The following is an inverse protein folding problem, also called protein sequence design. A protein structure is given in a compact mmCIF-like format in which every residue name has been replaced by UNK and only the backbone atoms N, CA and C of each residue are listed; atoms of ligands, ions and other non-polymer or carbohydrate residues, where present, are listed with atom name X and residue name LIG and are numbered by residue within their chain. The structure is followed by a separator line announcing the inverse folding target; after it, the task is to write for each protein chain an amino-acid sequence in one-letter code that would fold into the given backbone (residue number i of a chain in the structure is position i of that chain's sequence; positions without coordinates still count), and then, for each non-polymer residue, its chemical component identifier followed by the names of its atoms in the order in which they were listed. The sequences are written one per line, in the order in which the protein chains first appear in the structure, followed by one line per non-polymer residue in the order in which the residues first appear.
data_IF_705878588754
#
_entry.id   IF_705878588754
#
_cell.length_a   1.000
_cell.length_b   1.000
_cell.length_c   1.000
_cell.angle_alpha   90.00
_cell.angle_beta   90.00
_cell.angle_gamma   90.00
#
_symmetry.space_group_name_H-M   'P 1'
#
loop_
_entity.id
_entity.type
_entity.pdbx_description
1 polymer ?
#
# COMPACT_ATOMS: atom_id res chain seq x y z
N UNK A 1 1.90 -113.42 -24.06
CA UNK A 1 3.21 -113.00 -25.43
C UNK A 1 3.04 -112.50 -26.49
N UNK A 2 3.36 -111.61 -26.86
CA UNK A 2 5.29 -110.65 -26.49
C UNK A 2 5.26 -109.54 -27.53
N UNK A 3 5.18 -108.33 -26.67
CA UNK A 3 6.45 -107.45 -27.61
C UNK A 3 7.19 -107.38 -28.75
N UNK A 4 6.67 -106.75 -29.52
CA UNK A 4 7.71 -105.10 -29.47
C UNK A 4 8.45 -105.47 -30.32
N UNK A 5 8.58 -104.69 -31.64
CA UNK A 5 9.85 -103.84 -32.14
C UNK A 5 9.41 -102.83 -32.94
N UNK A 6 9.16 -101.38 -33.05
CA UNK A 6 10.58 -100.89 -32.88
C UNK A 6 11.12 -100.65 -34.03
N UNK A 7 10.57 -99.27 -34.79
CA UNK A 7 11.24 -98.65 -35.74
C UNK A 7 12.94 -99.18 -36.31
N UNK A 8 12.48 -99.27 -37.87
CA UNK A 8 13.38 -98.92 -38.58
C UNK A 8 13.70 -97.38 -39.58
N UNK A 9 14.69 -96.50 -38.53
CA UNK A 9 14.78 -95.31 -39.99
C UNK A 9 16.01 -95.85 -40.51
N UNK A 10 16.03 -95.24 -41.90
CA UNK A 10 17.02 -95.48 -42.35
C UNK A 10 17.68 -94.41 -43.45
N UNK A 11 17.69 -93.14 -43.50
CA UNK A 11 18.79 -91.89 -43.91
C UNK A 11 18.25 -91.52 -45.17
N UNK A 12 16.97 -91.52 -45.23
CA UNK A 12 16.91 -90.09 -46.54
C UNK A 12 17.09 -89.01 -46.06
N UNK A 13 17.96 -88.24 -44.97
CA UNK A 13 18.29 -86.93 -44.91
C UNK A 13 17.57 -86.02 -45.66
N UNK A 14 17.51 -84.59 -45.25
CA UNK A 14 16.72 -83.42 -45.86
C UNK A 14 17.38 -83.09 -46.91
N UNK A 15 18.76 -83.85 -47.71
CA UNK A 15 19.75 -83.75 -48.11
C UNK A 15 19.99 -85.13 -49.35
N UNK A 16 18.92 -85.72 -49.41
CA UNK A 16 18.60 -86.46 -50.70
C UNK A 16 18.63 -85.20 -52.04
N UNK A 17 19.63 -85.06 -52.65
CA UNK A 17 20.02 -84.06 -54.04
C UNK A 17 18.96 -84.29 -55.02
N UNK A 18 17.49 -83.91 -55.04
CA UNK A 18 16.43 -83.51 -55.89
C UNK A 18 16.73 -82.32 -56.26
N UNK A 19 17.61 -81.93 -57.63
CA UNK A 19 17.81 -81.04 -58.02
C UNK A 19 16.25 -80.05 -58.09
N UNK A 20 14.99 -80.76 -57.91
CA UNK A 20 13.41 -80.24 -58.37
C UNK A 20 13.16 -80.05 -56.82
N UNK A 21 13.55 -80.20 -55.85
CA UNK A 21 13.14 -80.02 -54.49
C UNK A 21 14.08 -78.57 -53.43
N UNK A 22 15.68 -78.58 -54.28
CA UNK A 22 16.47 -77.44 -53.89
C UNK A 22 15.93 -76.51 -54.47
N UNK A 23 15.12 -76.17 -55.60
CA UNK A 23 15.36 -74.69 -56.58
C UNK A 23 13.49 -74.22 -56.21
N UNK A 24 13.18 -75.91 -55.58
CA UNK A 24 11.35 -75.14 -55.05
C UNK A 24 11.68 -74.21 -53.78
N UNK A 25 12.62 -75.02 -52.51
CA UNK A 25 12.84 -74.44 -51.39
C UNK A 25 13.75 -73.31 -51.75
N UNK A 26 14.14 -73.07 -52.78
CA UNK A 26 14.58 -71.32 -53.16
C UNK A 26 14.05 -70.71 -53.33
N UNK A 27 12.72 -71.14 -54.28
CA UNK A 27 11.87 -69.94 -54.76
C UNK A 27 11.29 -69.78 -53.52
N UNK A 28 10.58 -70.64 -52.70
CA UNK A 28 9.55 -70.66 -51.70
C UNK A 28 10.37 -69.53 -50.38
N UNK A 29 11.68 -69.72 -50.14
CA UNK A 29 12.86 -68.98 -49.26
C UNK A 29 12.40 -67.54 -49.62
N UNK A 30 13.28 -67.35 -51.12
CA UNK A 30 12.97 -66.40 -51.79
C UNK A 30 12.21 -65.11 -51.77
N UNK A 31 10.94 -65.81 -51.99
CA UNK A 31 9.35 -65.36 -51.84
C UNK A 31 9.09 -65.08 -50.58
N UNK A 32 9.40 -65.92 -49.36
CA UNK A 32 9.03 -65.52 -48.46
C UNK A 32 10.43 -64.28 -47.77
N UNK A 33 11.21 -64.48 -48.17
CA UNK A 33 12.30 -63.35 -47.86
C UNK A 33 12.05 -62.09 -48.17
N UNK A 34 11.41 -62.20 -49.44
CA UNK A 34 10.56 -60.90 -49.89
C UNK A 34 9.68 -60.65 -48.87
N UNK A 35 8.85 -61.50 -48.75
CA UNK A 35 7.60 -60.77 -48.17
C UNK A 35 7.86 -60.62 -47.14
N UNK A 36 9.26 -61.08 -46.13
CA UNK A 36 9.41 -60.43 -44.72
C UNK A 36 10.05 -59.21 -45.00
N UNK A 37 11.31 -58.90 -45.95
CA UNK A 37 11.55 -57.59 -46.16
C UNK A 37 10.72 -56.47 -46.17
N UNK A 38 9.88 -56.82 -47.12
CA UNK A 38 8.31 -55.83 -47.55
C UNK A 38 7.92 -55.42 -46.12
N UNK A 39 7.52 -56.01 -45.34
CA UNK A 39 6.78 -56.44 -44.66
C UNK A 39 6.87 -55.92 -43.11
N UNK A 40 8.04 -56.37 -42.22
CA UNK A 40 9.03 -56.30 -41.31
C UNK A 40 9.86 -55.28 -41.40
N UNK A 41 10.40 -54.66 -42.18
CA UNK A 41 11.44 -53.45 -42.64
C UNK A 41 10.76 -52.60 -42.05
N UNK A 42 9.58 -51.86 -42.55
CA UNK A 42 8.51 -50.32 -42.31
C UNK A 42 8.84 -50.39 -41.34
N UNK A 43 7.90 -51.57 -40.62
CA UNK A 43 7.59 -51.03 -39.29
C UNK A 43 9.19 -51.10 -38.19
N UNK A 44 9.86 -51.59 -38.27
CA UNK A 44 11.31 -51.65 -37.46
C UNK A 44 11.54 -50.15 -37.33
N UNK A 45 11.89 -49.36 -38.39
CA UNK A 45 12.34 -48.48 -39.02
C UNK A 45 11.39 -47.30 -38.42
N UNK A 46 9.89 -46.90 -38.79
CA UNK A 46 9.46 -46.09 -38.08
C UNK A 46 8.97 -46.14 -36.68
N UNK A 47 9.33 -47.50 -35.63
CA UNK A 47 9.49 -47.13 -34.28
C UNK A 47 10.43 -46.52 -34.05
N UNK A 48 11.65 -47.14 -34.67
CA UNK A 48 13.14 -46.43 -34.32
C UNK A 48 12.71 -44.94 -34.43
N UNK A 49 12.51 -44.55 -35.88
CA UNK A 49 12.41 -42.68 -36.04
C UNK A 49 11.24 -42.85 -35.30
N UNK A 50 10.20 -42.72 -34.66
CA UNK A 50 9.23 -42.32 -33.46
C UNK A 50 9.59 -41.82 -32.39
N UNK A 51 10.82 -43.10 -31.97
CA UNK A 51 11.51 -42.83 -30.80
C UNK A 51 12.24 -41.86 -30.92
N UNK A 52 13.00 -41.74 -31.48
CA UNK A 52 14.17 -41.06 -32.34
C UNK A 52 13.50 -39.63 -32.23
N UNK A 53 12.18 -38.77 -33.02
CA UNK A 53 11.53 -37.81 -32.78
C UNK A 53 11.17 -37.73 -31.68
N UNK A 54 10.20 -38.33 -30.55
CA UNK A 54 9.76 -38.26 -29.65
C UNK A 54 10.71 -37.89 -28.34
N UNK A 55 12.28 -38.66 -28.56
CA UNK A 55 13.37 -37.79 -27.46
C UNK A 55 13.62 -36.23 -27.94
N UNK A 56 13.84 -36.21 -29.21
CA UNK A 56 14.30 -35.04 -29.86
C UNK A 56 12.93 -34.14 -29.42
N UNK A 57 11.39 -34.32 -29.47
CA UNK A 57 10.33 -33.53 -29.32
C UNK A 57 10.61 -33.06 -27.98
N UNK A 58 11.05 -34.10 -26.61
CA UNK A 58 11.05 -34.12 -25.22
C UNK A 58 12.09 -33.32 -25.15
N UNK A 59 13.41 -33.45 -25.38
CA UNK A 59 14.56 -32.51 -25.06
C UNK A 59 14.56 -30.94 -25.42
N UNK A 60 13.77 -31.14 -26.20
CA UNK A 60 13.57 -29.11 -27.10
C UNK A 60 12.54 -28.62 -26.29
N UNK A 61 11.44 -30.06 -25.91
CA UNK A 61 10.38 -29.31 -24.99
C UNK A 61 10.82 -28.69 -23.50
N UNK A 62 12.16 -29.78 -22.68
CA UNK A 62 12.70 -29.66 -21.59
C UNK A 62 13.42 -28.47 -21.59
N UNK A 63 14.07 -28.29 -22.63
CA UNK A 63 15.13 -27.29 -22.90
C UNK A 63 14.25 -25.32 -23.37
N UNK A 64 13.24 -25.70 -23.66
CA UNK A 64 12.53 -24.36 -23.75
C UNK A 64 11.73 -24.04 -22.49
N UNK A 65 11.23 -25.01 -22.12
CA UNK A 65 10.65 -24.85 -20.57
C UNK A 65 11.95 -23.90 -19.36
N UNK A 66 12.80 -25.16 -20.21
CA UNK A 66 14.24 -24.09 -18.99
C UNK A 66 14.43 -22.78 -19.45
N UNK A 67 14.60 -22.29 -20.27
CA UNK A 67 14.91 -20.80 -20.83
C UNK A 67 13.36 -20.07 -20.33
N UNK A 68 12.41 -20.36 -20.39
CA UNK A 68 11.10 -19.81 -20.13
C UNK A 68 10.77 -19.47 -18.61
N UNK A 69 11.40 -20.39 -18.10
CA UNK A 69 11.12 -20.51 -16.22
C UNK A 69 12.74 -19.95 -15.57
N UNK A 70 13.73 -19.84 -16.62
CA UNK A 70 14.61 -18.48 -16.14
C UNK A 70 14.07 -17.20 -16.41
N UNK A 71 13.82 -16.79 -17.55
CA UNK A 71 12.97 -15.96 -18.39
C UNK A 71 12.25 -15.16 -17.29
N UNK A 72 11.02 -16.04 -16.59
CA UNK A 72 10.06 -16.02 -15.61
C UNK A 72 10.92 -15.49 -14.64
N UNK A 73 11.92 -16.21 -14.18
CA UNK A 73 12.64 -15.69 -12.97
C UNK A 73 13.18 -14.76 -12.65
N UNK A 74 13.93 -14.10 -13.96
CA UNK A 74 14.37 -12.74 -14.18
C UNK A 74 13.38 -11.79 -14.22
N UNK A 75 12.32 -12.06 -14.89
CA UNK A 75 10.99 -11.47 -14.86
C UNK A 75 10.55 -10.61 -13.48
N UNK A 76 10.53 -11.56 -12.37
CA UNK A 76 10.20 -11.52 -11.41
C UNK A 76 11.09 -11.10 -10.44
N UNK A 77 12.08 -10.98 -10.59
CA UNK A 77 13.44 -10.44 -9.52
C UNK A 77 13.65 -9.17 -10.12
N UNK A 78 13.05 -8.48 -11.37
CA UNK A 78 13.24 -7.28 -12.29
C UNK A 78 12.08 -6.52 -11.41
N UNK A 79 10.76 -7.33 -11.55
CA UNK A 79 9.10 -6.61 -10.90
C UNK A 79 9.38 -6.20 -9.48
N UNK A 80 10.03 -7.50 -8.61
CA UNK A 80 10.51 -7.43 -7.00
C UNK A 80 11.24 -6.02 -7.13
N UNK A 81 12.63 -5.85 -7.59
CA UNK A 81 13.57 -4.86 -7.37
C UNK A 81 12.80 -3.74 -7.88
N UNK A 82 12.14 -3.35 -8.85
CA UNK A 82 10.82 -2.32 -9.48
C UNK A 82 10.25 -2.03 -7.87
N UNK A 83 9.21 -2.94 -7.66
CA UNK A 83 8.71 -2.83 -6.56
C UNK A 83 8.82 -1.98 -5.41
N UNK A 84 10.19 -2.71 -5.13
CA UNK A 84 10.99 -2.31 -3.85
C UNK A 84 11.83 -1.01 -4.16
N UNK A 85 12.04 -0.23 -5.08
CA UNK A 85 12.65 1.27 -5.21
C UNK A 85 11.44 1.88 -5.24
N UNK A 86 10.12 1.34 -5.87
CA UNK A 86 9.10 2.35 -5.79
C UNK A 86 8.39 2.61 -4.55
N UNK A 87 8.22 1.31 -4.02
CA UNK A 87 7.54 1.97 -2.47
C UNK A 87 8.70 2.35 -1.85
N UNK A 88 10.14 2.50 -1.55
CA UNK A 88 10.80 3.59 -1.10
C UNK A 88 10.71 4.87 -1.57
N UNK A 89 10.29 4.86 -3.05
CA UNK A 89 10.28 6.14 -3.26
C UNK A 89 9.36 7.14 -2.88
N UNK A 90 7.94 6.14 -2.66
CA UNK A 90 6.55 6.56 -2.06
C UNK A 90 6.86 6.72 -0.60
N UNK A 91 7.49 6.07 0.22
CA UNK A 91 8.13 6.20 1.59
C UNK A 91 8.92 7.61 1.58
N UNK A 92 10.08 7.64 0.89
CA UNK A 92 10.36 9.20 0.86
C UNK A 92 10.07 10.61 0.22
N UNK A 93 8.89 10.34 -0.52
CA UNK A 93 8.06 11.73 -0.77
C UNK A 93 6.81 11.00 0.28
N UNK A 94 6.15 10.49 1.15
CA UNK A 94 5.10 10.57 2.26
C UNK A 94 6.00 11.06 3.51
N UNK A 95 7.55 10.84 3.55
CA UNK A 95 8.15 11.59 4.81
C UNK A 95 7.70 13.63 4.61
N UNK A 96 8.34 13.13 3.10
CA UNK A 96 9.21 14.77 2.79
C UNK A 96 7.17 15.59 3.01
N UNK A 97 6.18 15.22 2.52
CA UNK A 97 4.98 15.88 2.50
C UNK A 97 4.53 15.75 3.97
N UNK A 98 4.73 14.51 4.45
CA UNK A 98 4.59 14.38 6.22
C UNK A 98 5.33 16.06 6.55
N UNK A 99 6.47 16.07 6.58
CA UNK A 99 7.30 16.81 7.20
C UNK A 99 7.00 18.50 7.10
N UNK A 100 6.48 18.79 5.18
CA UNK A 100 5.85 19.83 4.89
C UNK A 100 4.69 20.52 5.58
N UNK A 101 3.65 18.95 5.93
CA UNK A 101 2.66 19.78 6.89
C UNK A 101 3.00 20.13 8.04
N UNK A 102 3.52 19.12 8.86
CA UNK A 102 3.91 19.91 10.20
C UNK A 102 4.84 21.12 10.21
N UNK A 103 5.92 21.77 9.48
CA UNK A 103 6.15 23.14 8.87
C UNK A 103 5.20 23.57 8.83
N UNK A 104 4.32 23.62 8.02
CA UNK A 104 3.00 24.20 7.52
C UNK A 104 2.13 24.03 9.20
N UNK A 105 1.77 23.66 9.77
CA UNK A 105 0.81 23.48 11.26
C UNK A 105 1.57 24.19 11.79
N UNK A 106 3.37 23.91 12.33
CA UNK A 106 3.59 24.44 13.19
C UNK A 106 3.67 26.63 13.28
N UNK A 107 3.87 26.55 11.70
CA UNK A 107 3.48 28.28 11.57
C UNK A 107 2.21 28.69 11.33
N UNK A 108 1.17 27.71 11.47
CA UNK A 108 0.20 28.04 11.52
C UNK A 108 -0.52 28.50 13.39
N UNK A 109 0.23 27.28 13.88
CA UNK A 109 -0.47 27.23 15.75
C UNK A 109 0.16 28.60 15.87
N UNK A 110 1.67 28.54 15.54
CA UNK A 110 2.43 30.07 16.11
C UNK A 110 1.87 31.22 15.77
N UNK A 111 1.52 31.51 14.60
CA UNK A 111 0.70 32.63 13.90
C UNK A 111 -0.80 32.54 14.62
N UNK A 112 -1.65 31.67 14.85
CA UNK A 112 -2.83 31.53 15.43
C UNK A 112 -2.50 31.90 16.92
N UNK A 113 -1.77 31.88 17.85
CA UNK A 113 -0.96 31.77 19.23
C UNK A 113 -0.96 33.28 19.36
N UNK A 114 0.05 34.01 18.29
CA UNK A 114 0.27 35.24 18.40
C UNK A 114 -0.99 36.41 18.20
N UNK A 115 -1.94 36.12 17.38
CA UNK A 115 -3.16 36.84 16.96
C UNK A 115 -3.80 36.34 18.71
N UNK A 116 -4.06 35.47 19.34
CA UNK A 116 -4.67 35.02 20.29
C UNK A 116 -3.95 35.68 21.43
N UNK A 117 -2.79 36.08 21.87
CA UNK A 117 -2.18 36.73 22.98
C UNK A 117 -2.14 38.15 22.27
N UNK A 118 -2.23 38.52 21.04
CA UNK A 118 -2.93 40.17 20.87
C UNK A 118 -3.71 40.41 21.08
N UNK A 119 -4.88 39.91 20.89
CA UNK A 119 -6.27 39.94 21.42
C UNK A 119 -6.46 39.70 22.77
N UNK A 120 -6.22 38.81 23.39
CA UNK A 120 -6.16 39.06 25.32
C UNK A 120 -5.71 40.33 25.66
N UNK A 121 -4.28 40.84 24.75
CA UNK A 121 -3.91 41.80 25.35
C UNK A 121 -4.44 42.75 25.40
N UNK A 122 -5.53 42.83 24.05
CA UNK A 122 -6.43 43.88 23.75
C UNK A 122 -7.49 44.14 24.59
N UNK A 123 -7.99 43.04 25.17
CA UNK A 123 -9.29 42.52 25.65
C UNK A 123 -8.94 43.19 27.27
N UNK A 124 -7.52 43.01 27.67
CA UNK A 124 -6.94 43.00 29.23
C UNK A 124 -7.04 44.56 29.00
N UNK A 125 -6.28 45.42 28.45
CA UNK A 125 -6.58 46.58 27.95
C UNK A 125 -7.73 47.51 28.15
N UNK A 126 -8.94 47.19 27.58
CA UNK A 126 -9.94 47.34 27.50
C UNK A 126 -10.91 47.34 28.82
N UNK A 127 -10.64 46.32 29.39
CA UNK A 127 -11.29 45.85 30.50
C UNK A 127 -10.23 46.36 31.63
N UNK A 128 -9.17 46.95 31.43
CA UNK A 128 -8.52 47.60 32.63
C UNK A 128 -9.25 49.09 32.24
N UNK A 129 -9.67 49.79 31.20
CA UNK A 129 -10.09 51.19 31.41
C UNK A 129 -11.30 51.26 31.44
N UNK A 130 -12.06 50.32 31.29
CA UNK A 130 -13.33 50.37 32.14
C UNK A 130 -13.15 50.43 33.58
N UNK A 131 -12.60 49.23 34.20
CA UNK A 131 -12.32 49.35 35.60
C UNK A 131 -12.04 50.61 36.44
N UNK A 132 -11.00 51.40 35.65
CA UNK A 132 -10.67 52.47 36.18
C UNK A 132 -11.85 53.58 35.95
N UNK A 133 -12.38 53.69 34.95
CA UNK A 133 -13.70 54.56 34.74
C UNK A 133 -14.31 54.43 35.71
N UNK A 134 -14.97 52.78 35.91
CA UNK A 134 -15.76 52.80 37.04
C UNK A 134 -15.45 53.13 38.85
N UNK A 135 -14.20 52.89 38.90
CA UNK A 135 -13.62 52.81 40.30
C UNK A 135 -13.66 54.82 40.65
N UNK A 136 -13.09 55.62 39.21
CA UNK A 136 -13.36 56.73 39.11
C UNK A 136 -14.95 57.58 39.77
N UNK A 137 -15.50 56.45 39.46
CA UNK A 137 -17.11 56.77 38.98
C UNK A 137 -17.84 56.36 40.87
N UNK A 138 -16.78 55.67 41.13
CA UNK A 138 -17.23 55.26 42.31
C UNK A 138 -16.33 56.15 43.50
N UNK A 139 -15.24 56.63 43.28
CA UNK A 139 -14.78 57.47 43.85
C UNK A 139 -15.46 58.90 44.47
N UNK A 140 -15.82 59.30 42.36
CA UNK A 140 -16.45 60.60 43.16
C UNK A 140 -18.03 60.81 44.12
N UNK A 141 -18.47 59.51 43.62
CA UNK A 141 -19.69 58.96 44.45
C UNK A 141 -19.42 59.28 46.18
N UNK A 142 -18.54 58.39 46.51
CA UNK A 142 -17.70 58.35 47.79
C UNK A 142 -17.36 59.61 48.30
N UNK A 143 -16.60 60.76 47.25
CA UNK A 143 -16.37 61.94 48.01
C UNK A 143 -17.43 62.67 47.67
N UNK A 144 -18.54 62.59 47.05
CA UNK A 144 -19.91 63.83 47.50
C UNK A 144 -20.84 62.90 48.72
N UNK A 145 -20.73 62.17 48.69
CA UNK A 145 -21.75 61.38 49.94
C UNK A 145 -20.96 61.62 51.28
N UNK A 146 -19.02 61.49 51.19
CA UNK A 146 -18.83 62.24 52.36
C UNK A 146 -18.28 63.89 52.44
N UNK A 147 -18.65 64.25 51.57
CA UNK A 147 -18.57 66.17 51.60
C UNK A 147 -20.35 66.43 52.31
N UNK A 148 -21.02 65.27 51.24
CA UNK A 148 -22.68 65.54 51.89
C UNK A 148 -22.50 65.91 53.60
N UNK A 149 -22.67 64.27 54.52
CA UNK A 149 -22.35 64.38 55.33
C UNK A 149 -21.59 65.15 56.50
N UNK A 150 -20.49 65.43 55.50
CA UNK A 150 -19.54 67.19 56.52
C UNK A 150 -20.14 68.05 56.65
N UNK A 151 -21.37 68.52 55.13
CA UNK A 151 -21.77 69.75 55.11
C UNK A 151 -23.04 69.89 56.41
N UNK A 152 -23.54 68.33 56.47
CA UNK A 152 -24.61 67.97 57.71
C UNK A 152 -24.60 68.01 59.08
N UNK A 153 -23.23 67.71 59.24
CA UNK A 153 -22.60 67.78 60.42
C UNK A 153 -21.87 69.32 60.74
N UNK A 154 -21.69 69.92 59.81
CA UNK A 154 -21.15 71.55 60.38
C UNK A 154 -22.72 72.22 60.13
N UNK A 155 -23.78 72.22 59.30
CA UNK A 155 -24.79 73.01 59.38
C UNK A 155 -25.50 72.84 61.07
N UNK A 156 -24.90 73.13 61.80
CA UNK A 156 -25.68 73.13 63.37
C UNK A 156 -25.10 74.35 63.95
N UNK A 157 -24.96 75.10 63.56
CA UNK A 157 -24.45 76.85 64.08
C UNK A 157 -25.37 78.03 63.72
N UNK A 158 -25.46 78.92 64.20
CA UNK A 158 -26.34 80.29 64.30
C UNK A 158 -25.60 80.93 62.93
N UNK A 159 -24.22 80.71 62.36
CA UNK A 159 -23.44 81.26 61.21
C UNK A 159 -24.00 80.33 60.05
N UNK A 160 -24.90 79.49 60.27
CA UNK A 160 -25.34 78.83 58.70
C UNK A 160 -27.24 79.35 58.73
N UNK A 161 -27.69 79.76 59.88
CA UNK A 161 -28.92 80.30 59.77
C UNK A 161 -28.73 81.74 58.87
N UNK A 162 -27.87 82.03 58.88
CA UNK A 162 -27.33 83.77 58.03
C UNK A 162 -27.06 83.80 56.99
N UNK A 163 -26.37 82.27 56.62
CA UNK A 163 -26.25 81.93 54.77
C UNK A 163 -27.81 81.83 54.51
N UNK A 164 -28.27 80.81 55.08
CA UNK A 164 -29.82 80.79 54.54
C UNK A 164 -30.64 81.84 54.19
N UNK A 165 -30.79 82.63 55.66
CA UNK A 165 -31.37 84.15 55.37
C UNK A 165 -30.73 85.12 54.28
N UNK A 166 -29.44 85.18 54.00
CA UNK A 166 -28.99 86.34 52.86
C UNK A 166 -29.18 85.63 51.69
N UNK A 167 -29.45 84.02 51.14
CA UNK A 167 -29.48 83.68 50.12
C UNK A 167 -31.48 83.41 49.62
N UNK A 168 -32.16 83.64 50.86
CA UNK A 168 -33.19 84.00 50.85
C UNK A 168 -33.78 85.42 50.29
N UNK A 169 -33.04 86.36 51.31
CA UNK A 169 -32.99 87.46 50.56
C UNK A 169 -32.69 87.90 49.67
N UNK A 170 -31.71 87.39 48.80
CA UNK A 170 -31.44 87.76 47.30
C UNK A 170 -31.98 87.29 46.39
N UNK A 171 -33.12 86.18 46.53
CA UNK A 171 -34.14 85.45 46.18
C UNK A 171 -35.10 86.27 45.87
N UNK A 172 -35.76 87.28 46.90
CA UNK A 172 -36.68 88.11 47.20
C UNK A 172 -36.36 89.67 46.55
N UNK A 173 -35.11 89.80 46.17
CA UNK A 173 -34.37 90.78 44.87
C UNK A 173 -34.38 90.73 43.74
N UNK A 174 -34.98 89.40 43.33
CA UNK A 174 -34.95 89.47 41.93
C UNK A 174 -36.39 88.96 41.29
N UNK A 175 -37.37 88.82 42.44
CA UNK A 175 -38.52 89.27 42.02
C UNK A 175 -39.27 90.01 42.04
#
# INVERSE_FOLDING_TARGET
AAAEEAAEGGLGGPFVLEPGLIIWTWIVFGFLLYALWKIAWPPIVRLTEEREKRIAAQLAEAERLGKEAQEAVERHQKLLEGAKQEAQALINEAKGVAQKEREVLLAKAAHEQETLLERARREIEAERERAVSELRREAVELSLAAATKLIQKRLDGDADRKIVEQYLGSLQDEA
#
